data_IF_460966806070
#
_entry.id   IF_460966806070
#
_cell.length_a   1.000
_cell.length_b   1.000
_cell.length_c   1.000
_cell.angle_alpha   90.00
_cell.angle_beta   90.00
_cell.angle_gamma   90.00
#
_symmetry.space_group_name_H-M   'P 1'
#
loop_
_entity.id
_entity.type
_entity.pdbx_description
1 polymer ?
#
# COMPACT_ATOMS: atom_id res chain seq x y z
N UNK A 1 40.62 44.67 0.01
CA UNK A 1 39.74 44.12 -1.02
C UNK A 1 39.43 43.08 -0.57
N UNK A 2 37.79 42.35 0.10
CA UNK A 2 38.21 40.98 0.50
C UNK A 2 36.80 40.32 -0.42
N UNK A 3 36.83 39.68 -0.95
CA UNK A 3 35.73 39.12 -1.93
C UNK A 3 34.93 37.66 -0.72
N UNK A 4 34.01 38.08 -0.77
CA UNK A 4 32.92 37.44 -0.03
C UNK A 4 32.72 36.11 -1.18
N UNK A 5 32.69 34.94 -0.71
CA UNK A 5 32.54 33.64 -2.04
C UNK A 5 31.18 32.92 -0.81
N UNK A 6 30.20 33.59 -1.42
CA UNK A 6 28.82 33.41 -0.78
C UNK A 6 28.71 31.31 -1.11
N UNK A 7 28.56 30.61 -0.66
CA UNK A 7 28.06 29.17 -0.86
C UNK A 7 27.23 28.89 -0.54
N UNK A 8 26.61 28.61 -2.06
CA UNK A 8 25.16 28.08 -2.73
C UNK A 8 25.16 26.75 -1.78
N UNK A 9 24.60 26.66 -0.76
CA UNK A 9 24.17 25.13 -0.26
C UNK A 9 23.15 24.74 -1.00
N UNK A 10 23.07 23.55 -2.05
CA UNK A 10 22.71 22.70 -2.30
C UNK A 10 21.64 21.96 -1.65
N UNK A 11 20.93 21.68 -1.23
CA UNK A 11 19.90 20.54 -0.59
C UNK A 11 20.49 18.76 -1.84
N UNK A 12 21.02 18.20 -0.88
CA UNK A 12 21.00 17.09 -1.82
C UNK A 12 20.06 16.32 -1.79
N UNK A 13 19.65 16.37 -3.27
CA UNK A 13 18.44 15.27 -3.29
C UNK A 13 19.14 13.99 -3.50
N UNK A 14 18.33 12.88 -2.50
CA UNK A 14 19.03 11.85 -2.30
C UNK A 14 18.30 10.95 -3.49
N UNK A 15 19.19 10.85 -4.43
CA UNK A 15 19.29 9.94 -5.72
C UNK A 15 19.58 8.64 -5.07
N UNK A 16 18.97 7.70 -4.29
CA UNK A 16 19.62 6.35 -4.22
C UNK A 16 19.67 6.16 -5.96
N UNK A 17 20.93 5.91 -6.05
CA UNK A 17 21.06 5.00 -8.11
C UNK A 17 20.28 4.30 -7.93
N UNK A 18 19.54 4.00 -9.04
CA UNK A 18 18.67 2.26 -8.99
C UNK A 18 19.63 1.89 -9.60
N UNK A 19 19.91 0.50 -9.13
CA UNK A 19 20.28 -0.66 -9.32
C UNK A 19 20.32 -1.04 -11.05
N UNK A 20 21.28 -1.06 -11.28
CA UNK A 20 21.39 -1.34 -12.98
C UNK A 20 20.30 -1.90 -13.53
N UNK A 21 19.48 -1.22 -14.39
CA UNK A 21 18.16 -1.81 -15.26
C UNK A 21 18.99 -2.97 -15.74
N UNK A 22 18.48 -4.48 -15.13
CA UNK A 22 18.60 -5.51 -16.08
C UNK A 22 17.47 -5.18 -17.03
N UNK A 23 18.06 -5.31 -18.14
CA UNK A 23 16.86 -4.96 -19.85
C UNK A 23 15.76 -6.36 -19.74
N UNK A 24 15.80 -7.31 -19.17
CA UNK A 24 14.73 -8.36 -19.29
C UNK A 24 13.78 -8.90 -17.78
N UNK A 25 14.26 -8.14 -16.80
CA UNK A 25 13.04 -7.67 -16.18
C UNK A 25 12.21 -6.63 -16.22
N UNK A 26 10.91 -7.26 -16.33
CA UNK A 26 9.79 -6.54 -16.86
C UNK A 26 9.27 -5.86 -15.24
N UNK A 27 9.52 -7.00 -14.42
CA UNK A 27 9.30 -6.41 -12.90
C UNK A 27 10.51 -6.10 -11.80
N UNK A 28 10.02 -5.04 -11.17
CA UNK A 28 11.53 -4.56 -9.91
C UNK A 28 11.14 -4.46 -8.58
N UNK A 29 11.73 -4.57 -7.36
CA UNK A 29 11.67 -4.33 -6.67
C UNK A 29 12.32 -2.99 -5.75
N UNK A 30 11.25 -2.38 -5.31
CA UNK A 30 11.91 -0.56 -4.91
C UNK A 30 11.02 -0.23 -3.88
N UNK A 31 11.26 1.37 -2.98
CA UNK A 31 10.95 1.44 -2.00
C UNK A 31 10.45 2.73 -2.31
N UNK A 32 9.56 3.75 -1.65
CA UNK A 32 9.20 5.02 -2.12
C UNK A 32 8.90 6.03 -0.69
N UNK A 33 9.70 7.03 -0.89
CA UNK A 33 9.55 8.10 0.24
C UNK A 33 8.36 8.26 0.63
N UNK A 34 7.60 8.85 -0.12
CA UNK A 34 6.15 10.03 -0.22
C UNK A 34 5.59 9.00 -0.10
N UNK A 35 5.49 7.66 -0.03
CA UNK A 35 4.58 6.06 -0.09
C UNK A 35 4.22 5.90 1.52
N UNK A 36 5.88 5.79 2.16
CA UNK A 36 5.90 5.29 3.10
C UNK A 36 5.38 6.35 3.95
N UNK A 37 5.87 8.08 4.12
CA UNK A 37 5.63 8.62 4.68
C UNK A 37 4.04 8.86 4.86
N UNK A 38 3.17 8.66 3.56
CA UNK A 38 2.05 9.06 3.64
C UNK A 38 1.34 7.73 4.73
N UNK A 39 1.73 6.86 4.73
CA UNK A 39 1.27 5.29 5.29
C UNK A 39 1.88 5.47 6.67
N UNK A 40 3.30 5.85 6.98
CA UNK A 40 3.31 6.17 8.85
C UNK A 40 2.32 6.75 9.06
N UNK A 41 2.12 7.70 8.20
CA UNK A 41 0.70 9.54 9.01
C UNK A 41 -0.74 8.39 9.55
N UNK A 42 -0.83 7.36 8.27
CA UNK A 42 -2.22 6.33 8.83
C UNK A 42 -1.94 5.87 9.73
N UNK A 43 -0.75 4.86 9.49
CA UNK A 43 -0.66 4.00 10.86
C UNK A 43 0.02 4.33 12.53
N UNK A 44 -0.34 5.67 12.45
CA UNK A 44 0.04 6.74 13.56
C UNK A 44 -1.60 6.94 14.28
N UNK A 45 -2.43 6.77 12.97
CA UNK A 45 -3.69 7.40 13.75
C UNK A 45 -4.66 6.37 13.58
N UNK A 46 -4.96 5.35 12.28
CA UNK A 46 -5.87 4.60 12.60
C UNK A 46 -5.38 3.45 13.22
N UNK A 47 -6.84 3.24 14.03
CA UNK A 47 -6.95 1.86 14.47
C UNK A 47 -7.38 0.56 13.48
N UNK A 48 -6.08 0.11 13.25
CA UNK A 48 -6.74 -1.26 12.31
C UNK A 48 -7.83 -1.84 13.08
N UNK A 49 -8.13 -2.79 12.57
CA UNK A 49 -9.62 -3.41 12.75
C UNK A 49 -9.58 -4.61 11.86
N UNK A 50 -9.10 -4.84 10.80
CA UNK A 50 -9.32 -5.44 9.85
C UNK A 50 -9.02 -6.85 10.15
N UNK A 51 -9.44 -7.72 9.45
CA UNK A 51 -9.03 -9.35 10.21
C UNK A 51 -7.55 -9.31 9.51
N UNK A 52 -6.91 -9.10 8.40
CA UNK A 52 -5.47 -8.88 8.42
C UNK A 52 -4.95 -7.49 8.21
N UNK A 53 -4.34 -7.09 9.03
CA UNK A 53 -4.03 -5.96 9.29
C UNK A 53 -2.55 -5.05 8.32
N UNK A 54 -3.32 -4.21 7.97
CA UNK A 54 -2.50 -2.95 6.77
C UNK A 54 -1.33 -2.88 7.49
N UNK A 55 -1.25 -2.54 8.94
CA UNK A 55 0.09 -1.79 8.79
C UNK A 55 0.41 -2.83 10.50
N UNK A 56 1.62 -2.82 10.52
CA UNK A 56 2.46 -3.90 10.89
C UNK A 56 2.29 -4.02 12.79
N UNK A 57 1.69 -4.44 14.05
CA UNK A 57 1.60 -4.61 14.73
C UNK A 57 2.80 -3.79 16.15
N UNK A 58 2.51 -2.71 16.87
CA UNK A 58 2.95 -2.38 17.57
C UNK A 58 4.13 -1.35 16.97
N UNK A 59 3.73 -0.92 15.38
CA UNK A 59 4.63 0.37 14.74
C UNK A 59 4.27 1.68 15.45
N UNK A 60 3.17 1.95 15.94
CA UNK A 60 3.14 3.31 16.36
C UNK A 60 3.31 3.19 17.63
N UNK A 61 3.87 2.26 18.45
CA UNK A 61 4.43 2.66 19.80
C UNK A 61 5.79 2.64 19.53
N UNK A 62 6.40 1.59 18.66
CA UNK A 62 7.60 1.84 17.97
C UNK A 62 8.37 3.36 17.91
N UNK A 63 7.00 3.92 17.15
CA UNK A 63 7.55 5.47 16.72
C UNK A 63 7.46 6.18 17.65
N UNK A 64 6.66 5.96 18.87
CA UNK A 64 6.39 6.57 19.47
C UNK A 64 7.54 6.80 20.54
N UNK A 65 8.42 5.58 21.21
CA UNK A 65 9.36 5.07 21.63
C UNK A 65 10.36 5.45 21.16
N UNK A 66 11.17 5.95 20.03
CA UNK A 66 12.05 6.53 19.00
C UNK A 66 11.81 7.70 19.28
N UNK A 67 10.51 9.08 19.11
CA UNK A 67 10.43 9.55 18.99
C UNK A 67 10.55 10.30 20.94
N UNK A 68 9.89 9.91 21.56
CA UNK A 68 10.37 10.35 23.21
C UNK A 68 11.74 10.22 23.61
N UNK A 69 12.59 9.25 23.14
CA UNK A 69 13.96 9.31 23.43
C UNK A 69 14.87 10.39 22.55
N UNK A 70 14.37 10.54 21.19
CA UNK A 70 14.85 11.78 20.91
C UNK A 70 14.42 13.17 20.79
N UNK A 71 13.30 13.40 22.48
CA UNK A 71 12.88 14.58 22.36
C UNK A 71 12.51 14.96 20.90
N UNK A 72 11.31 14.34 20.40
CA UNK A 72 10.67 14.65 19.11
C UNK A 72 9.59 14.90 19.57
N UNK A 73 8.29 16.03 18.67
CA UNK A 73 7.11 16.94 19.21
C UNK A 73 7.10 17.12 17.82
N UNK A 74 6.01 16.52 17.37
CA UNK A 74 5.64 16.61 15.75
C UNK A 74 3.99 17.49 15.75
N UNK A 75 3.34 17.83 15.16
CA UNK A 75 1.99 18.40 14.94
C UNK A 75 0.67 16.87 14.78
N UNK A 76 1.71 15.79 14.38
CA UNK A 76 0.92 14.32 14.01
C UNK A 76 0.73 14.04 15.57
N UNK A 77 1.76 14.54 16.86
CA UNK A 77 1.46 14.12 17.94
C UNK A 77 0.72 14.73 18.56
N UNK A 78 0.45 16.45 18.65
CA UNK A 78 -0.29 17.12 18.85
C UNK A 78 -1.60 16.77 18.93
N UNK A 79 -1.82 17.29 17.23
CA UNK A 79 -3.14 17.02 16.55
C UNK A 79 -3.76 15.76 16.26
N UNK A 80 -2.39 15.19 16.93
CA UNK A 80 -3.07 13.42 16.65
C UNK A 80 -4.74 12.59 17.22
N UNK A 81 -5.30 13.44 17.70
CA UNK A 81 -6.23 12.88 18.96
C UNK A 81 -7.52 13.32 17.87
N UNK A 82 -7.14 14.74 17.72
CA UNK A 82 -8.82 15.11 16.50
C UNK A 82 -8.48 14.35 15.19
N UNK A 83 -7.22 14.45 14.47
CA UNK A 83 -7.50 13.65 13.42
C UNK A 83 -7.67 12.33 13.50
N UNK A 84 -7.43 11.43 14.66
CA UNK A 84 -7.74 9.99 14.95
C UNK A 84 -9.24 9.70 15.00
N UNK A 85 -10.19 10.77 15.80
CA UNK A 85 -11.51 11.27 16.09
C UNK A 85 -12.14 10.94 14.97
N UNK A 86 -11.62 11.55 13.80
CA UNK A 86 -12.25 12.23 12.67
C UNK A 86 -12.12 10.86 11.66
N UNK A 87 -10.90 10.31 11.59
CA UNK A 87 -10.86 9.51 10.61
C UNK A 87 -11.35 7.90 11.23
N UNK A 88 -11.43 7.79 12.38
CA UNK A 88 -12.03 6.77 12.97
C UNK A 88 -14.01 6.90 12.86
N UNK A 89 -14.79 8.11 12.54
CA UNK A 89 -15.81 8.55 12.19
C UNK A 89 -16.35 8.58 10.80
N UNK A 90 -15.53 8.67 9.77
CA UNK A 90 -15.60 8.55 8.40
C UNK A 90 -14.39 7.88 7.68
N UNK A 91 -14.95 6.46 7.17
CA UNK A 91 -14.69 5.57 6.35
C UNK A 91 -14.27 6.00 5.04
N UNK A 92 -14.21 7.10 4.18
CA UNK A 92 -13.96 7.55 3.14
C UNK A 92 -12.62 8.43 3.60
N UNK A 93 -12.01 8.81 4.51
CA UNK A 93 -11.01 9.17 4.93
C UNK A 93 -9.78 7.94 5.03
N UNK A 94 -10.28 6.90 5.44
CA UNK A 94 -9.44 5.40 5.20
C UNK A 94 -8.87 5.28 3.68
N UNK A 95 -10.21 5.20 3.04
CA UNK A 95 -9.66 5.00 1.40
C UNK A 95 -8.35 6.04 0.96
N UNK A 96 -8.40 7.23 1.81
CA UNK A 96 -7.08 8.20 1.39
C UNK A 96 -5.84 7.72 1.47
N UNK A 97 -5.72 6.47 2.49
CA UNK A 97 -4.42 6.07 2.63
C UNK A 97 -3.38 5.62 1.85
N UNK A 98 -3.64 5.17 0.83
CA UNK A 98 -3.15 5.03 -0.27
C UNK A 98 -2.59 6.13 -1.39
N UNK A 99 -3.37 7.04 -1.12
CA UNK A 99 -2.82 8.38 -2.20
C UNK A 99 -1.51 8.81 -2.23
N UNK A 100 -0.60 8.21 -1.67
CA UNK A 100 0.68 7.98 -1.70
C UNK A 100 1.28 7.69 -2.77
N UNK A 101 0.77 6.09 -3.20
CA UNK A 101 1.27 5.45 -4.20
C UNK A 101 0.59 5.90 -5.81
N UNK A 102 0.11 7.11 -5.84
CA UNK A 102 -0.34 7.74 -7.19
C UNK A 102 0.70 8.88 -7.40
N UNK A 103 1.79 9.10 -6.72
CA UNK A 103 2.74 10.34 -7.09
C UNK A 103 4.28 9.73 -6.98
N UNK A 104 4.81 10.56 -7.45
CA UNK A 104 6.34 10.13 -7.81
C UNK A 104 7.45 10.43 -6.81
N UNK A 105 6.95 11.48 -5.72
CA UNK A 105 7.94 12.39 -4.66
C UNK A 105 6.48 13.09 -3.63
N UNK A 106 6.98 13.29 -2.67
CA UNK A 106 6.52 13.72 -1.74
C UNK A 106 6.00 15.57 -2.29
N UNK A 107 7.11 16.36 -3.11
CA UNK A 107 6.75 17.51 -3.19
C UNK A 107 5.82 17.60 -4.35
N UNK A 108 5.63 16.89 -4.91
CA UNK A 108 4.14 16.46 -6.04
C UNK A 108 3.23 15.98 -5.87
N UNK A 109 3.50 14.86 -4.56
CA UNK A 109 2.20 15.00 -3.28
C UNK A 109 1.40 16.19 -2.53
N UNK A 110 2.42 17.08 -2.08
CA UNK A 110 1.68 18.18 -1.55
C UNK A 110 1.27 19.37 -2.60
N UNK A 111 2.12 19.54 -4.41
CA UNK A 111 1.40 20.14 -4.64
C UNK A 111 0.48 20.30 -5.35
N UNK A 112 0.48 18.48 -5.53
CA UNK A 112 -1.50 18.34 -5.74
C UNK A 112 -2.73 18.72 -4.87
N UNK A 113 -2.15 18.16 -3.68
CA UNK A 113 -2.81 18.36 -2.52
C UNK A 113 -3.16 19.83 -2.14
N UNK A 114 -2.18 20.82 -2.27
CA UNK A 114 -2.44 22.23 -2.10
C UNK A 114 -3.61 22.82 -3.41
N UNK A 115 -2.79 22.45 -4.50
CA UNK A 115 -3.60 23.05 -5.88
C UNK A 115 -4.89 22.20 -5.45
N UNK A 116 -5.57 20.84 -4.90
CA UNK A 116 -6.75 20.64 -4.58
C UNK A 116 -7.59 21.23 -3.68
N UNK A 117 -6.84 21.33 -2.55
CA UNK A 117 -7.57 22.50 -1.44
C UNK A 117 -7.90 23.79 -2.12
N UNK A 118 -6.93 24.74 -2.84
CA UNK A 118 -6.91 25.63 -3.40
C UNK A 118 -8.69 26.20 -3.88
N UNK A 119 -8.46 24.82 -4.63
CA UNK A 119 -9.61 24.77 -6.19
C UNK A 119 -11.16 24.36 -5.19
N UNK A 120 -11.08 23.72 -3.98
CA UNK A 120 -12.03 22.79 -3.61
C UNK A 120 -12.77 23.99 -2.70
N UNK A 121 -12.32 24.85 -2.10
CA UNK A 121 -12.37 26.08 -0.94
C UNK A 121 -12.73 27.28 -1.84
N UNK A 122 -13.96 27.66 -2.01
CA UNK A 122 -14.60 29.26 -2.22
C UNK A 122 -14.30 29.90 -1.08
N UNK A 123 -13.68 31.10 -1.19
CA UNK A 123 -13.63 32.25 0.13
C UNK A 123 -15.34 32.29 0.30
N UNK A 124 -15.95 32.22 -0.79
CA UNK A 124 -17.68 32.92 -0.24
C UNK A 124 -18.43 31.82 -0.19
N UNK A 125 -17.99 30.49 0.63
CA UNK A 125 -19.00 29.48 1.37
C UNK A 125 -19.75 28.98 0.14
N UNK A 126 -20.06 28.92 -1.03
CA UNK A 126 -20.57 28.61 -2.27
C UNK A 126 -19.93 27.72 -3.04
N UNK A 127 -20.39 26.42 -2.83
CA UNK A 127 -19.90 24.95 -3.74
C UNK A 127 -19.67 25.91 -5.26
N UNK A 128 -18.28 25.82 -5.05
CA UNK A 128 -18.02 26.04 -6.35
C UNK A 128 -18.03 24.75 -7.09
N UNK A 129 -19.16 24.05 -8.21
CA UNK A 129 -18.73 22.85 -9.10
C UNK A 129 -17.53 23.64 -9.87
N UNK A 130 -16.14 22.04 -9.33
CA UNK A 130 -14.69 22.47 -9.70
C UNK A 130 -14.79 22.31 -11.54
N UNK A 131 -14.75 23.70 -11.97
CA UNK A 131 -14.81 23.39 -13.55
C UNK A 131 -13.37 22.57 -13.57
N UNK A 132 -13.51 21.06 -13.99
CA UNK A 132 -12.02 20.36 -14.17
C UNK A 132 -11.83 20.88 -15.76
N UNK A 133 -12.29 21.42 -16.40
CA UNK A 133 -11.75 22.01 -17.95
C UNK A 133 -10.98 22.73 -17.88
N UNK A 134 -10.87 24.03 -16.98
CA UNK A 134 -9.82 24.17 -16.42
C UNK A 134 -8.45 23.79 -16.15
N UNK A 135 -8.46 23.03 -15.72
CA UNK A 135 -7.15 21.95 -15.58
C UNK A 135 -6.56 21.48 -17.01
N UNK A 136 -5.75 22.22 -17.61
CA UNK A 136 -5.06 21.82 -18.58
C UNK A 136 -4.47 20.84 -19.57
N UNK A 137 -3.88 20.08 -17.86
CA UNK A 137 -3.00 18.69 -18.44
C UNK A 137 -3.78 18.06 -17.76
N UNK A 138 -4.17 16.69 -18.30
CA UNK A 138 -5.23 15.40 -18.43
C UNK A 138 -4.21 14.47 -16.77
N UNK A 139 -3.00 14.45 -16.79
CA UNK A 139 -2.62 14.16 -15.63
C UNK A 139 -3.07 14.71 -14.32
N UNK A 140 -3.26 16.04 -13.94
CA UNK A 140 -3.55 16.76 -13.08
C UNK A 140 -5.38 16.43 -13.13
N UNK A 141 -5.92 16.13 -13.81
CA UNK A 141 -7.63 15.59 -13.89
C UNK A 141 -7.84 14.41 -13.46
N UNK A 142 -6.96 13.31 -13.47
CA UNK A 142 -6.67 12.06 -12.69
C UNK A 142 -6.83 12.12 -11.74
N UNK A 143 -5.27 12.69 -10.86
CA UNK A 143 -4.71 13.29 -9.72
C UNK A 143 -5.93 13.76 -8.67
N UNK A 144 -6.73 14.85 -9.42
CA UNK A 144 -7.82 15.46 -8.66
C UNK A 144 -8.79 14.36 -8.35
N UNK A 145 -9.46 13.88 -9.35
CA UNK A 145 -10.44 12.71 -9.33
C UNK A 145 -9.95 11.45 -8.34
N UNK A 146 -8.61 11.23 -8.24
CA UNK A 146 -8.18 10.32 -7.03
C UNK A 146 -8.55 11.04 -5.53
N UNK A 147 -8.03 12.44 -5.23
CA UNK A 147 -7.84 13.29 -4.21
C UNK A 147 -9.41 13.22 -3.77
N UNK A 148 -10.41 13.86 -4.70
CA UNK A 148 -11.55 14.26 -4.80
C UNK A 148 -12.43 12.77 -3.86
N UNK A 149 -12.54 11.78 -4.35
CA UNK A 149 -12.78 10.21 -4.16
C UNK A 149 -12.78 10.22 -2.79
N UNK A 150 -11.70 10.35 -2.31
CA UNK A 150 -11.69 10.36 -0.44
C UNK A 150 -11.68 11.39 0.16
N UNK A 151 -11.99 12.94 -0.63
CA UNK A 151 -12.12 14.30 0.37
C UNK A 151 -13.00 15.06 -0.51
N UNK A 152 -14.13 14.79 -0.69
CA UNK A 152 -14.90 15.47 -1.48
C UNK A 152 -16.13 16.52 -0.94
N UNK A 153 -16.07 15.88 0.28
CA UNK A 153 -16.73 17.83 1.63
C UNK A 153 -16.18 18.22 2.37
N UNK A 154 -16.29 19.64 2.68
CA UNK A 154 -15.84 20.00 3.48
C UNK A 154 -15.11 19.53 4.63
N UNK A 155 -15.97 18.86 5.75
CA UNK A 155 -14.91 18.31 6.68
C UNK A 155 -13.84 17.40 6.11
N UNK A 156 -14.28 16.42 5.17
CA UNK A 156 -12.60 15.56 4.43
C UNK A 156 -11.98 16.46 4.08
N UNK A 157 -12.21 17.56 3.36
CA UNK A 157 -10.83 18.73 2.96
C UNK A 157 -10.26 19.13 3.92
N UNK A 158 -11.15 19.38 5.22
CA UNK A 158 -10.40 20.13 6.30
C UNK A 158 -9.40 19.45 7.37
N UNK A 159 -9.79 17.87 7.10
CA UNK A 159 -9.39 16.83 7.65
C UNK A 159 -8.21 16.53 6.62
N UNK A 160 -7.88 16.28 5.44
CA UNK A 160 -6.62 16.46 4.33
C UNK A 160 -5.36 17.82 4.93
N UNK A 161 -6.43 18.61 4.91
CA UNK A 161 -5.60 19.98 5.34
C UNK A 161 -4.59 19.91 6.31
N UNK A 162 -6.13 19.32 7.97
CA UNK A 162 -4.87 19.35 9.03
C UNK A 162 -3.89 18.13 8.77
N UNK A 163 -4.23 16.78 8.10
CA UNK A 163 -3.13 16.15 7.89
C UNK A 163 -1.72 15.90 7.09
N UNK A 164 -2.53 16.93 6.06
CA UNK A 164 -1.01 17.47 5.46
C UNK A 164 0.11 18.53 5.95
N UNK A 165 -0.76 19.56 6.64
CA UNK A 165 0.37 20.38 7.42
C UNK A 165 1.11 19.00 8.62
N UNK A 166 0.37 18.18 9.32
CA UNK A 166 0.98 17.46 10.42
C UNK A 166 1.76 16.24 9.50
N UNK A 167 2.04 15.76 8.42
CA UNK A 167 2.93 15.53 7.31
C UNK A 167 4.05 16.10 7.45
N UNK A 168 3.58 17.16 6.97
CA UNK A 168 4.96 17.82 6.80
C UNK A 168 6.21 18.83 7.82
N UNK A 169 5.18 18.58 9.20
CA UNK A 169 5.69 18.93 10.17
C UNK A 169 7.01 17.29 10.16
N UNK A 170 5.84 16.23 10.45
CA UNK A 170 6.31 15.43 10.86
C UNK A 170 7.94 14.91 9.67
N UNK A 171 7.86 15.19 8.22
CA UNK A 171 8.71 15.14 7.42
C UNK A 171 10.13 15.64 7.73
N UNK A 172 9.61 17.01 8.35
CA UNK A 172 10.90 18.11 8.36
C UNK A 172 11.79 17.89 9.89
N UNK A 173 11.00 17.44 10.82
CA UNK A 173 11.41 17.43 12.43
C UNK A 173 11.86 15.77 12.78
N UNK A 174 11.11 14.60 11.62
CA UNK A 174 11.06 13.21 12.15
C UNK A 174 11.54 12.38 11.11
N UNK A 175 10.55 12.56 9.84
CA UNK A 175 10.62 11.20 9.34
C UNK A 175 11.48 11.08 8.30
N UNK A 176 11.91 12.13 7.37
CA UNK A 176 13.04 12.15 6.36
C UNK A 176 14.33 11.54 7.20
N UNK A 177 14.47 12.12 8.56
CA UNK A 177 16.02 10.88 8.65
C UNK A 177 15.53 9.86 9.32
N UNK A 178 14.46 9.16 10.08
CA UNK A 178 13.98 8.18 10.01
C UNK A 178 14.01 6.94 9.06
N UNK A 179 13.80 7.13 7.71
CA UNK A 179 13.72 6.66 6.78
C UNK A 179 15.03 6.76 5.80
N UNK A 180 16.12 7.62 5.94
CA UNK A 180 16.86 6.98 5.30
C UNK A 180 18.05 6.67 6.26
N UNK A 181 17.49 6.20 7.55
CA UNK A 181 18.30 5.32 8.50
C UNK A 181 17.94 3.83 8.23
N UNK A 182 16.05 3.94 7.80
CA UNK A 182 15.85 2.42 7.87
C UNK A 182 16.18 1.97 6.56
N UNK A 183 16.34 2.23 5.53
CA UNK A 183 16.75 2.17 4.62
C UNK A 183 18.13 1.93 4.05
N UNK A 184 19.25 2.70 4.71
CA UNK A 184 20.64 2.17 5.28
C UNK A 184 20.42 0.50 5.98
N UNK A 185 19.95 0.33 7.30
CA UNK A 185 19.59 -0.56 7.99
C UNK A 185 18.73 -1.53 7.40
N UNK A 186 18.31 -1.78 6.39
CA UNK A 186 17.07 -2.54 5.71
C UNK A 186 18.15 -2.72 4.10
N UNK A 187 18.93 -2.05 4.33
CA UNK A 187 19.79 -2.90 2.73
C UNK A 187 19.83 -4.21 2.42
N UNK A 188 20.49 -4.98 3.40
CA UNK A 188 20.77 -6.23 3.09
C UNK A 188 19.41 -7.23 2.90
N UNK A 189 18.57 -6.91 3.42
CA UNK A 189 16.57 -7.28 3.88
C UNK A 189 15.77 -6.96 2.09
N UNK A 190 16.47 -5.51 1.54
CA UNK A 190 16.28 -4.91 0.76
C UNK A 190 16.78 -6.07 -0.59
N UNK A 191 18.09 -6.45 -0.19
CA UNK A 191 18.93 -7.08 -1.53
C UNK A 191 18.18 -8.66 -1.25
N UNK A 192 18.00 -9.20 -0.05
CA UNK A 192 17.36 -10.36 -0.23
C UNK A 192 15.93 -10.90 -1.02
N UNK A 193 15.36 -9.75 -0.64
CA UNK A 193 13.95 -9.61 -1.12
C UNK A 193 14.00 -9.33 -2.73
N UNK A 194 15.00 -8.65 -3.62
CA UNK A 194 15.37 -8.59 -4.52
C UNK A 194 15.79 -9.86 -5.21
N UNK A 195 16.37 -10.32 -4.71
CA UNK A 195 17.28 -11.71 -5.06
C UNK A 195 16.19 -13.12 -5.14
N UNK A 196 15.35 -12.87 -4.11
CA UNK A 196 14.01 -13.95 -3.72
C UNK A 196 13.23 -13.78 -5.35
N UNK A 197 12.95 -12.32 -5.46
CA UNK A 197 12.15 -12.24 -6.96
C UNK A 197 12.95 -12.51 -7.58
N UNK A 198 14.09 -11.89 -8.07
CA UNK A 198 14.47 -11.70 -9.72
C UNK A 198 15.41 -13.37 -9.84
N UNK A 199 15.65 -14.32 -8.64
CA UNK A 199 16.69 -15.45 -9.34
C UNK A 199 16.13 -16.85 -8.70
N UNK A 200 14.30 -16.45 -7.89
CA UNK A 200 13.53 -17.75 -7.79
C UNK A 200 11.98 -17.02 -8.26
N UNK A 201 10.97 -16.41 -7.80
CA UNK A 201 9.71 -16.40 -7.86
C UNK A 201 9.72 -15.79 -9.46
N UNK A 202 10.05 -14.84 -9.87
CA UNK A 202 9.63 -14.02 -10.94
C UNK A 202 9.49 -15.21 -12.03
N UNK A 203 9.86 -16.08 -12.46
CA UNK A 203 10.06 -17.06 -13.60
C UNK A 203 8.82 -18.10 -13.37
N UNK A 204 7.98 -18.18 -11.62
CA UNK A 204 7.45 -18.94 -11.74
C UNK A 204 6.17 -18.08 -11.48
N UNK A 205 6.06 -16.97 -10.84
CA UNK A 205 4.53 -16.01 -11.16
C UNK A 205 4.80 -15.59 -12.83
N UNK A 206 5.41 -15.73 -13.39
CA UNK A 206 5.52 -14.58 -14.87
C UNK A 206 4.51 -14.99 -15.75
N UNK A 207 4.25 -16.91 -15.42
CA UNK A 207 3.26 -17.13 -16.30
C UNK A 207 1.75 -16.52 -16.30
N UNK A 208 1.32 -16.41 -14.93
CA UNK A 208 0.08 -16.25 -14.16
C UNK A 208 0.35 -14.37 -14.54
N UNK A 209 1.33 -13.88 -13.77
CA UNK A 209 1.28 -12.20 -14.24
C UNK A 209 0.85 -12.42 -15.82
N UNK A 210 1.54 -12.90 -16.84
CA UNK A 210 1.25 -12.59 -18.18
C UNK A 210 -0.03 -12.28 -18.77
N UNK A 211 -0.98 -13.82 -18.27
CA UNK A 211 -2.30 -14.09 -18.43
C UNK A 211 -2.77 -12.95 -17.55
N UNK A 212 -3.09 -12.63 -15.82
CA UNK A 212 -3.69 -11.64 -15.72
C UNK A 212 -3.40 -10.44 -15.85
N UNK A 213 -2.52 -10.03 -17.75
CA UNK A 213 -2.54 -8.51 -17.89
C UNK A 213 -1.71 -7.79 -17.17
N UNK A 214 -0.75 -8.78 -16.38
CA UNK A 214 0.23 -8.13 -15.06
C UNK A 214 1.61 -8.06 -15.68
N UNK A 215 1.97 -8.50 -16.95
CA UNK A 215 3.24 -8.94 -17.77
C UNK A 215 4.70 -7.81 -17.41
N UNK A 216 4.30 -7.03 -16.90
CA UNK A 216 5.73 -5.93 -16.09
C UNK A 216 5.08 -5.23 -14.92
N UNK A 217 5.57 -4.39 -14.01
CA UNK A 217 4.82 -3.96 -12.65
C UNK A 217 6.03 -3.62 -11.76
N UNK A 218 5.87 -3.54 -10.83
CA UNK A 218 6.64 -2.70 -9.23
C UNK A 218 6.28 -3.56 -8.22
N UNK A 219 6.90 -4.30 -7.15
CA UNK A 219 7.12 -4.62 -6.21
C UNK A 219 7.37 -3.35 -5.12
N UNK A 220 6.90 -2.68 -4.55
CA UNK A 220 7.28 -1.42 -3.53
C UNK A 220 7.05 -2.03 -2.12
N UNK A 221 8.41 -1.92 -1.48
CA UNK A 221 8.41 -2.11 0.00
C UNK A 221 8.06 -1.00 0.95
N UNK A 222 7.27 -1.31 1.80
CA UNK A 222 6.91 -0.70 2.56
C UNK A 222 6.93 -0.84 3.99
N UNK A 223 7.64 0.39 4.97
CA UNK A 223 7.74 0.09 5.97
C UNK A 223 6.98 -0.38 7.17
N UNK A 224 5.48 0.49 6.90
CA UNK A 224 4.49 0.50 7.94
C UNK A 224 3.44 -1.29 7.13
N UNK A 225 3.89 -1.26 5.96
CA UNK A 225 2.59 -2.16 5.93
C UNK A 225 3.12 -3.75 6.34
N UNK A 226 2.18 -4.47 6.86
CA UNK A 226 1.80 -5.75 7.36
C UNK A 226 1.54 -6.59 6.44
N UNK A 227 0.27 -7.42 6.67
CA UNK A 227 -0.17 -8.18 5.75
C UNK A 227 -0.82 -7.89 4.25
N UNK A 228 -1.93 -7.17 4.49
CA UNK A 228 -2.54 -6.22 3.31
C UNK A 228 -2.03 -5.44 3.00
N UNK A 229 -1.63 -5.66 1.61
CA UNK A 229 -1.02 -4.16 0.93
C UNK A 229 -1.93 -3.75 -0.37
N UNK A 230 -1.42 -3.20 -0.73
CA UNK A 230 -2.40 -2.50 -1.73
C UNK A 230 -1.76 -2.42 -3.73
N UNK A 231 -2.87 -2.70 -4.36
CA UNK A 231 -2.66 -2.74 -6.02
C UNK A 231 -2.79 -1.53 -6.04
N UNK A 232 -1.94 -0.74 -7.75
CA UNK A 232 -2.44 0.20 -7.74
C UNK A 232 -1.97 -0.13 -9.51
N UNK A 233 -2.88 0.17 -10.42
CA UNK A 233 -3.15 -0.36 -11.73
C UNK A 233 -2.53 1.07 -12.29
N UNK A 234 -1.30 0.94 -13.00
CA UNK A 234 -1.15 2.10 -14.44
C UNK A 234 -0.83 1.30 -15.42
N UNK A 235 -2.08 2.38 -16.86
CA UNK A 235 -1.81 1.92 -17.20
C UNK A 235 -0.87 1.30 -18.65
N UNK A 236 0.25 2.42 -18.39
CA UNK A 236 1.59 2.10 -19.51
C UNK A 236 2.49 1.68 -18.89
N UNK A 237 2.65 1.48 -17.56
CA UNK A 237 3.68 0.99 -16.70
C UNK A 237 3.36 -0.26 -15.98
N UNK A 238 2.31 -0.78 -16.37
CA UNK A 238 1.70 -2.15 -15.13
C UNK A 238 1.22 -1.49 -13.95
N UNK A 239 1.59 -2.73 -12.78
CA UNK A 239 0.72 -2.52 -11.31
C UNK A 239 1.82 -1.86 -10.61
N UNK A 240 1.74 -0.88 -9.83
CA UNK A 240 2.54 -0.86 -8.22
C UNK A 240 1.62 -1.27 -7.49
N UNK A 241 2.53 -2.43 -6.70
CA UNK A 241 2.19 -3.54 -5.60
C UNK A 241 3.01 -3.08 -4.56
N UNK A 242 2.43 -2.11 -3.73
CA UNK A 242 2.94 -1.80 -2.09
C UNK A 242 2.80 -3.39 -1.30
N UNK A 243 3.58 -3.70 -0.47
CA UNK A 243 3.38 -5.15 0.24
C UNK A 243 4.55 -4.66 1.65
N UNK A 244 4.71 -5.50 2.30
CA UNK A 244 5.63 -5.27 3.68
C UNK A 244 7.18 -5.42 2.81
N UNK A 245 7.69 -4.28 4.00
CA UNK A 245 9.21 -4.48 4.03
C UNK A 245 9.74 -5.17 5.22
N UNK A 246 10.10 -6.45 5.04
CA UNK A 246 10.19 -7.13 6.13
C UNK A 246 11.31 -6.54 7.14
N UNK A 247 11.25 -7.77 8.21
CA UNK A 247 12.20 -6.93 9.41
C UNK A 247 13.24 -7.51 10.00
N UNK A 248 13.56 -8.54 9.16
CA UNK A 248 15.02 -9.48 8.37
C UNK A 248 15.42 -10.17 7.34
N UNK A 249 16.42 -10.32 7.30
CA UNK A 249 16.89 -11.43 6.05
C UNK A 249 15.74 -12.82 5.79
N UNK A 250 16.09 -13.46 7.45
CA UNK A 250 15.10 -14.67 7.44
C UNK A 250 13.95 -14.67 6.82
N UNK A 251 13.04 -13.54 7.33
CA UNK A 251 11.69 -12.66 6.66
C UNK A 251 11.59 -12.63 5.14
N UNK A 252 12.75 -12.28 4.30
CA UNK A 252 12.14 -11.49 3.61
C UNK A 252 11.28 -12.39 2.64
N UNK A 253 11.06 -14.09 2.86
CA UNK A 253 10.21 -14.36 1.75
C UNK A 253 8.20 -13.65 2.24
N UNK A 254 8.05 -12.88 3.14
CA UNK A 254 6.80 -11.87 3.55
C UNK A 254 6.80 -11.59 2.33
N UNK A 255 7.71 -10.62 1.83
CA UNK A 255 7.33 -10.02 1.08
C UNK A 255 6.51 -10.73 -0.30
N UNK A 256 6.63 -11.92 -0.47
CA UNK A 256 6.42 -12.76 -1.44
C UNK A 256 5.04 -13.05 -1.56
N UNK A 257 4.53 -13.20 0.21
CA UNK A 257 3.23 -13.99 0.39
C UNK A 257 2.22 -12.58 0.22
N UNK A 258 3.09 -11.24 0.58
CA UNK A 258 1.77 -10.13 0.11
C UNK A 258 1.59 -10.24 -1.14
N UNK A 259 3.22 -10.32 -2.23
CA UNK A 259 2.76 -10.00 -3.84
C UNK A 259 1.92 -11.13 -3.99
N UNK A 260 1.88 -12.47 -3.28
CA UNK A 260 1.05 -13.20 -3.87
C UNK A 260 -1.07 -13.02 -3.65
N UNK A 261 -0.70 -12.40 -2.50
CA UNK A 261 -1.90 -12.22 -2.29
C UNK A 261 -2.37 -10.86 -3.40
N UNK A 262 -1.75 -10.06 -3.38
CA UNK A 262 -2.13 -8.37 -4.00
C UNK A 262 -2.24 -9.12 -5.68
N UNK A 263 -1.40 -9.59 -6.21
CA UNK A 263 -1.58 -10.10 -7.90
C UNK A 263 -3.09 -10.87 -8.20
N UNK A 264 -3.28 -11.70 -7.47
CA UNK A 264 -4.32 -12.33 -7.22
C UNK A 264 -5.81 -11.40 -6.96
N UNK A 265 -5.12 -10.23 -6.63
CA UNK A 265 -7.28 -9.21 -6.19
C UNK A 265 -7.55 -9.17 -7.17
N UNK A 266 -7.30 -8.55 -8.87
CA UNK A 266 -8.50 -8.55 -9.76
C UNK A 266 -9.00 -10.00 -10.18
N UNK A 267 -8.37 -11.22 -10.29
CA UNK A 267 -9.04 -12.52 -10.24
C UNK A 267 -10.35 -12.92 -9.04
N UNK A 268 -9.84 -12.48 -7.51
CA UNK A 268 -10.42 -12.74 -6.38
C UNK A 268 -11.53 -11.89 -6.51
N UNK A 269 -11.27 -10.87 -6.48
CA UNK A 269 -12.47 -9.29 -6.83
C UNK A 269 -13.46 -10.13 -7.80
N UNK A 270 -12.95 -10.19 -9.14
CA UNK A 270 -14.01 -10.70 -10.02
C UNK A 270 -14.72 -11.92 -9.01
N UNK A 271 -14.12 -12.67 -8.89
CA UNK A 271 -15.05 -13.98 -8.22
C UNK A 271 -16.35 -13.69 -7.69
N UNK A 272 -15.78 -12.86 -6.48
CA UNK A 272 -16.64 -12.15 -5.58
C UNK A 272 -18.10 -11.16 -6.34
N UNK A 273 -17.61 -10.03 -7.12
CA UNK A 273 -18.69 -9.21 -7.93
C UNK A 273 -19.10 -10.33 -8.79
N UNK A 274 -18.90 -11.52 -9.53
CA UNK A 274 -19.74 -12.31 -10.06
C UNK A 274 -20.34 -13.17 -9.28
N UNK A 275 -20.37 -13.76 -7.99
CA UNK A 275 -20.81 -13.93 -7.25
C UNK A 275 -21.73 -13.55 -6.18
N UNK A 276 -22.19 -11.97 -6.25
CA UNK A 276 -22.61 -11.23 -5.10
C UNK A 276 -23.37 -10.38 -5.64
N UNK A 277 -24.72 -9.98 -5.49
CA UNK A 277 -25.54 -9.41 -6.31
C UNK A 277 -26.09 -8.14 -6.06
N UNK A 278 -26.85 -7.28 -6.80
CA UNK A 278 -26.03 -5.50 -6.51
C UNK A 278 -26.93 -5.68 -4.71
N UNK A 279 -27.91 -6.26 -4.62
CA UNK A 279 -28.62 -5.68 -3.10
C UNK A 279 -27.41 -5.89 -2.03
N UNK A 280 -26.54 -7.32 -2.57
CA UNK A 280 -25.72 -7.71 -1.42
C UNK A 280 -24.42 -6.82 -1.52
N UNK A 281 -24.05 -6.38 -2.47
CA UNK A 281 -23.33 -5.21 -2.67
C UNK A 281 -23.37 -3.54 -2.12
N UNK A 282 -24.60 -3.36 -1.98
CA UNK A 282 -25.06 -2.21 -1.18
C UNK A 282 -25.10 -2.35 0.13
N UNK A 283 -25.12 -3.45 0.37
CA UNK A 283 -25.55 -4.05 2.41
C UNK A 283 -24.11 -4.30 2.88
N UNK A 284 -23.10 -3.75 1.35
CA UNK A 284 -21.67 -4.24 2.03
C UNK A 284 -21.26 -5.93 2.37
N UNK A 285 -21.75 -6.86 1.36
CA UNK A 285 -21.94 -8.26 1.88
C UNK A 285 -20.64 -8.57 1.18
N UNK A 286 -20.75 -8.15 -0.23
CA UNK A 286 -19.27 -8.18 -1.23
C UNK A 286 -18.45 -8.07 -0.40
N UNK A 287 -17.89 -7.01 0.33
CA UNK A 287 -16.52 -6.74 1.32
C UNK A 287 -16.62 -7.62 2.06
N UNK A 288 -17.55 -8.38 2.82
CA UNK A 288 -17.10 -9.17 3.44
C UNK A 288 -16.10 -10.29 3.32
N UNK A 289 -16.24 -10.87 2.14
CA UNK A 289 -15.23 -11.68 1.24
C UNK A 289 -14.15 -11.37 0.01
N UNK A 290 -13.91 -10.01 0.01
CA UNK A 290 -12.76 -9.51 -0.54
C UNK A 290 -11.55 -9.81 0.22
N UNK A 291 -11.38 -9.46 1.34
CA UNK A 291 -10.12 -10.29 2.14
C UNK A 291 -9.73 -11.22 1.89
N UNK A 292 -10.92 -12.13 2.35
CA UNK A 292 -10.49 -14.31 2.57
C UNK A 292 -10.78 -14.21 1.69
N UNK A 293 -11.14 -13.70 0.23
CA UNK A 293 -11.31 -14.57 -1.50
C UNK A 293 -9.29 -14.04 -1.60
N UNK A 294 -8.87 -13.03 -1.26
CA UNK A 294 -7.72 -12.59 -1.75
C UNK A 294 -6.61 -13.79 -0.95
N UNK A 295 -7.24 -13.63 0.06
CA UNK A 295 -6.02 -14.93 1.11
C UNK A 295 -6.17 -16.19 0.46
N UNK A 296 -7.29 -16.66 0.05
CA UNK A 296 -7.84 -18.17 -0.34
C UNK A 296 -7.16 -18.10 -2.11
N UNK A 297 -7.48 -17.38 -2.27
CA UNK A 297 -6.56 -17.09 -3.93
C UNK A 297 -5.08 -16.96 -4.10
N UNK A 298 -4.37 -16.28 -3.09
CA UNK A 298 -3.04 -16.67 -2.86
C UNK A 298 -2.75 -17.43 -2.80
N UNK A 299 -3.57 -18.83 -1.54
CA UNK A 299 -2.91 -20.01 -1.19
C UNK A 299 -3.21 -20.55 -1.95
N UNK A 300 -3.75 -20.64 -3.19
CA UNK A 300 -4.17 -21.40 -4.22
C UNK A 300 -3.11 -21.39 -5.46
N UNK A 301 -3.00 -20.00 -5.62
CA UNK A 301 -1.63 -19.25 -6.72
C UNK A 301 -0.54 -19.77 -6.35
N UNK A 302 -0.26 -20.09 -4.93
CA UNK A 302 0.74 -20.62 -4.51
C UNK A 302 1.05 -22.12 -4.38
N UNK A 303 0.35 -23.01 -4.25
CA UNK A 303 0.33 -24.24 -4.45
C UNK A 303 0.05 -24.88 -6.04
N UNK A 304 -0.01 -23.78 -6.91
CA UNK A 304 0.12 -24.35 -8.44
C UNK A 304 1.41 -23.86 -8.48
N UNK A 305 2.38 -22.80 -8.38
CA UNK A 305 3.46 -21.80 -9.38
C UNK A 305 4.46 -22.24 -8.10
N UNK A 306 4.26 -21.94 -6.62
CA UNK A 306 5.65 -22.24 -5.62
C UNK A 306 5.21 -23.09 -4.55
N UNK A 307 4.80 -24.59 -4.38
CA UNK A 307 4.28 -24.81 -3.24
C UNK A 307 5.07 -24.95 -1.98
N UNK A 308 6.35 -24.27 -2.21
CA UNK A 308 7.37 -24.39 -0.98
C UNK A 308 7.22 -23.12 -0.22
N UNK A 309 6.40 -22.41 -1.25
CA UNK A 309 5.84 -21.04 0.10
C UNK A 309 4.46 -21.37 0.44
N UNK A 310 3.91 -22.38 0.34
CA UNK A 310 2.19 -22.97 0.77
C UNK A 310 2.32 -22.86 2.24
N UNK A 311 2.93 -23.52 3.09
CA UNK A 311 2.91 -23.88 4.72
C UNK A 311 3.22 -22.05 4.73
N UNK A 312 4.32 -21.93 4.67
CA UNK A 312 5.15 -19.84 5.06
C UNK A 312 3.81 -19.31 5.00
N UNK A 313 2.88 -19.02 4.13
CA UNK A 313 1.76 -18.19 3.59
C UNK A 313 0.93 -18.36 4.42
N UNK A 314 0.47 -19.50 4.94
CA UNK A 314 -0.87 -19.77 5.41
C UNK A 314 -0.19 -19.11 7.04
N UNK A 315 0.95 -19.69 7.81
CA UNK A 315 1.09 -19.42 8.98
C UNK A 315 0.98 -17.83 9.13
N UNK A 316 1.82 -17.07 8.36
CA UNK A 316 1.85 -15.55 8.01
C UNK A 316 0.41 -14.81 7.95
N UNK A 317 -0.83 -15.20 7.34
CA UNK A 317 -1.68 -14.70 7.29
C UNK A 317 -2.74 -15.32 8.59
N UNK A 318 -2.63 -16.51 9.36
CA UNK A 318 -2.99 -16.93 10.54
C UNK A 318 -2.59 -16.27 11.32
N UNK A 319 -1.55 -15.97 11.86
CA UNK A 319 -0.64 -15.40 12.66
C UNK A 319 -0.79 -13.53 12.63
N UNK A 320 -1.04 -12.70 11.59
CA UNK A 320 -1.73 -11.71 11.16
C UNK A 320 -3.25 -11.48 11.53
N UNK A 321 -3.89 -12.41 11.27
CA UNK A 321 -4.97 -12.63 11.69
C UNK A 321 -5.68 -13.25 13.31
N UNK A 322 -3.96 -13.41 13.73
CA UNK A 322 -4.25 -13.96 15.20
C UNK A 322 -5.31 -15.00 15.51
N UNK A 323 -4.98 -16.18 14.53
CA UNK A 323 -6.16 -17.13 14.62
C UNK A 323 -4.65 -18.33 15.06
N UNK A 324 -5.36 -19.52 16.35
CA UNK A 324 -4.43 -20.35 16.66
C UNK A 324 -4.51 -21.51 15.75
N UNK A 325 -3.94 -22.73 15.10
CA UNK A 325 -3.33 -23.79 14.52
C UNK A 325 -2.91 -24.49 15.22
N UNK A 326 -3.22 -26.03 14.77
CA UNK A 326 -1.77 -26.63 14.83
C UNK A 326 -1.09 -27.01 14.14
N UNK A 327 0.24 -27.15 13.95
CA UNK A 327 1.52 -27.40 13.32
C UNK A 327 1.23 -28.34 12.68
N UNK A 328 1.18 -28.33 10.96
CA UNK A 328 0.66 -29.06 10.07
C UNK A 328 -0.88 -29.30 9.38
N UNK A 329 -1.61 -27.99 9.90
CA UNK A 329 -3.29 -28.12 9.41
C UNK A 329 -3.13 -26.42 9.18
N UNK A 330 -1.91 -26.01 8.90
CA UNK A 330 -2.14 -24.62 8.58
C UNK A 330 -3.13 -24.05 7.52
N UNK A 331 -3.02 -25.43 6.35
CA UNK A 331 -3.81 -25.05 5.13
C UNK A 331 -5.23 -24.80 5.24
N UNK A 332 -5.40 -25.95 5.96
CA UNK A 332 -7.10 -26.39 6.54
C UNK A 332 -7.49 -25.32 7.63
N UNK A 333 -6.65 -24.42 8.60
CA UNK A 333 -6.83 -23.99 8.55
C UNK A 333 -7.22 -22.66 8.49
N UNK A 334 -6.57 -22.14 7.08
CA UNK A 334 -6.79 -21.04 6.59
C UNK A 334 -7.93 -20.91 6.00
N UNK A 335 -8.51 -22.22 5.67
CA UNK A 335 -10.02 -22.69 4.63
C UNK A 335 -10.84 -22.00 6.00
N UNK A 336 -10.18 -22.36 7.12
CA UNK A 336 -11.72 -22.03 7.90
C UNK A 336 -11.98 -20.88 8.43
N UNK A 337 -10.46 -20.27 8.53
CA UNK A 337 -10.44 -18.87 9.20
C UNK A 337 -10.79 -17.77 8.25
N UNK A 338 -10.84 -18.31 6.70
CA UNK A 338 -11.26 -17.08 5.73
C UNK A 338 -12.20 -17.84 4.78
N UNK A 339 -13.18 -18.29 5.05
CA UNK A 339 -14.69 -18.77 4.72
C UNK A 339 -14.77 -17.92 3.18
N UNK A 340 -15.07 -18.77 2.25
CA UNK A 340 -16.02 -18.10 0.86
C UNK A 340 -17.08 -18.83 0.66
N UNK A 341 -18.30 -18.60 0.37
CA UNK A 341 -19.05 -18.67 -0.47
C UNK A 341 -18.52 -20.32 -1.20
N UNK A 342 -19.39 -21.20 -1.56
CA UNK A 342 -18.66 -22.00 -2.60
C UNK A 342 -18.71 -22.14 -4.10
N UNK A 343 -20.00 -20.81 -4.30
CA UNK A 343 -19.78 -20.34 -5.51
C UNK A 343 -18.45 -19.24 -6.03
N UNK A 344 -17.65 -18.66 -4.94
CA UNK A 344 -17.03 -17.55 -5.09
C UNK A 344 -15.52 -18.30 -5.40
N UNK A 345 -15.36 -19.80 -4.22
CA UNK A 345 -14.58 -20.44 -4.26
C UNK A 345 -13.84 -21.40 -5.45
N UNK A 346 -15.51 -21.60 -5.78
CA UNK A 346 -15.26 -22.54 -7.85
C UNK A 346 -15.15 -21.66 -8.58
N UNK A 347 -15.77 -20.25 -8.23
CA UNK A 347 -14.95 -19.58 -9.43
C UNK A 347 -13.80 -19.29 -9.63
N UNK A 348 -13.35 -19.01 -8.52
CA UNK A 348 -11.45 -18.55 -8.04
C UNK A 348 -10.49 -19.78 -8.63
N UNK A 349 -10.84 -20.88 -8.07
CA UNK A 349 -10.50 -22.20 -8.74
C UNK A 349 -10.57 -22.15 -10.24
N UNK A 350 -11.60 -22.46 -11.15
CA UNK A 350 -11.68 -22.01 -12.31
C UNK A 350 -10.69 -21.27 -13.16
N UNK A 351 -11.11 -19.47 -12.63
CA UNK A 351 -10.10 -18.69 -13.15
C UNK A 351 -8.74 -19.36 -13.48
N UNK A 352 -8.18 -19.55 -11.65
CA UNK A 352 -6.77 -19.71 -11.19
C UNK A 352 -6.53 -20.78 -12.32
N UNK A 353 -7.34 -21.80 -13.07
CA UNK A 353 -6.92 -22.94 -13.42
C UNK A 353 -6.99 -22.73 -15.60
N UNK A 354 -7.58 -21.60 -15.34
CA UNK A 354 -7.43 -21.05 -16.66
C UNK A 354 -6.27 -20.36 -17.73
N UNK A 355 -5.87 -19.48 -16.31
CA UNK A 355 -5.16 -18.87 -16.28
C UNK A 355 -3.64 -19.40 -16.60
N UNK A 356 -3.58 -20.13 -16.21
CA UNK A 356 -2.47 -21.06 -15.38
C UNK A 356 -2.15 -22.20 -16.70
N UNK A 357 -3.37 -23.09 -17.66
CA UNK A 357 -3.64 -23.83 -18.36
C UNK A 357 -3.18 -23.80 -19.40
N UNK A 358 -4.00 -22.10 -19.73
CA UNK A 358 -3.34 -21.79 -21.18
C UNK A 358 -2.36 -21.93 -21.62
N UNK A 359 -2.25 -22.68 -23.22
CA UNK A 359 -0.40 -22.03 -23.43
C UNK A 359 -0.16 -21.12 -24.51
#
# INVERSE_FOLDING_TARGET
MAAACASQGGKPESTVEPLAARPDLTWRVSTRYQVDLWLHGYAMLQKDTTLVPYFKPGYRDSIDAFKKRGNISTLLDTDGDSLRTQLASDSKLVGGQFLGLYFRSWATTQKAIDQYLKNAVSEDDTPRRMNTRQLIDPDSRAVFAIIQASYSTRPEQHWLRSFTAAMRDEDTKYYANYWRTQQTNRAAIFAAVDSLWTQTYFAKFRKFLTKSGQSRGEILLSLPLQGEGRTLGEPDRGPTIAVTFPDSVSEAVQAMYVLAHEVISPVSNGAVNDNTTPAEKKEGVADHYTSPAAVRGGLQLLQKIAPELVVGYARFYLDAAHISYTPGAEVAAIEKAFPLRPTIADQLTHQLDTDLSGS
#
